data_IF_743838961457
#
_entry.id   IF_743838961457
#
_cell.length_a   1.000
_cell.length_b   1.000
_cell.length_c   1.000
_cell.angle_alpha   90.00
_cell.angle_beta   90.00
_cell.angle_gamma   90.00
#
_symmetry.space_group_name_H-M   'P 1'
#
loop_
_entity.id
_entity.type
_entity.pdbx_description
1 polymer ?
#
# COMPACT_ATOMS: atom_id res chain seq x y z
N UNK A 1 28.24 4.82 4.82
CA UNK A 1 28.95 5.97 5.17
C UNK A 1 28.13 6.75 4.59
N UNK A 2 27.53 7.25 6.30
CA UNK A 2 26.21 8.47 6.04
C UNK A 2 26.74 9.41 5.05
N UNK A 3 26.41 10.13 4.65
CA UNK A 3 26.57 11.42 4.14
C UNK A 3 25.42 12.49 5.34
N UNK A 4 26.09 13.22 5.55
CA UNK A 4 24.82 14.29 6.52
C UNK A 4 24.71 14.96 5.73
N UNK A 5 23.28 14.53 4.32
CA UNK A 5 22.59 15.37 3.24
C UNK A 5 22.04 16.61 4.71
N UNK A 6 22.33 17.50 4.22
CA UNK A 6 21.92 19.21 4.94
C UNK A 6 20.26 18.86 4.49
N UNK A 7 19.57 19.48 5.21
CA UNK A 7 18.28 19.76 5.52
C UNK A 7 17.67 20.71 4.32
N UNK A 8 16.86 20.16 3.29
CA UNK A 8 16.29 20.75 2.23
C UNK A 8 15.84 22.51 2.54
N UNK A 9 15.89 22.93 1.74
CA UNK A 9 15.69 24.56 1.74
C UNK A 9 14.23 24.54 2.66
N UNK A 10 13.42 23.85 2.11
CA UNK A 10 11.78 23.80 2.66
C UNK A 10 11.41 23.48 4.04
N UNK A 11 12.46 22.69 4.67
CA UNK A 11 12.60 22.42 5.97
C UNK A 11 13.19 23.37 6.86
N UNK A 12 14.61 24.25 6.21
CA UNK A 12 15.37 24.91 7.18
C UNK A 12 14.40 26.40 6.76
N UNK A 13 13.69 26.45 5.86
CA UNK A 13 13.11 27.32 5.94
C UNK A 13 11.96 27.96 7.27
N UNK A 14 11.97 26.88 8.43
CA UNK A 14 11.17 26.80 9.61
C UNK A 14 11.87 26.80 10.60
N UNK A 15 11.72 28.31 11.08
CA UNK A 15 12.77 28.83 12.53
C UNK A 15 12.80 27.79 13.48
N UNK A 16 12.26 26.42 13.43
CA UNK A 16 11.29 25.81 14.33
C UNK A 16 12.71 25.33 15.20
N UNK A 17 13.46 25.25 16.43
CA UNK A 17 13.92 25.18 17.37
C UNK A 17 13.59 23.85 18.61
N UNK A 18 14.36 22.84 18.82
CA UNK A 18 14.24 21.88 19.54
C UNK A 18 14.04 20.34 18.96
N UNK A 19 12.77 19.75 19.54
CA UNK A 19 12.65 18.71 18.49
C UNK A 19 11.87 18.58 16.85
N UNK A 20 11.16 19.57 16.76
CA UNK A 20 11.01 20.14 15.69
C UNK A 20 12.66 21.11 14.74
N UNK A 21 13.42 20.94 15.08
CA UNK A 21 14.67 21.26 14.15
C UNK A 21 14.78 20.61 13.28
N UNK A 22 15.10 21.68 11.57
CA UNK A 22 15.15 21.31 10.72
C UNK A 22 16.24 19.94 10.46
N UNK A 23 17.47 20.13 10.43
CA UNK A 23 18.38 19.04 10.73
C UNK A 23 18.34 17.66 11.29
N UNK A 24 16.84 17.73 12.65
CA UNK A 24 16.72 16.63 13.50
C UNK A 24 15.39 16.18 12.31
N UNK A 25 14.60 16.94 12.34
CA UNK A 25 13.38 15.78 11.48
C UNK A 25 13.93 15.67 9.94
N UNK A 26 15.06 16.58 9.50
CA UNK A 26 15.53 15.87 8.17
C UNK A 26 16.22 14.28 8.49
N UNK A 27 16.90 14.12 9.69
CA UNK A 27 17.36 13.13 10.09
C UNK A 27 16.13 12.00 10.70
N UNK A 28 15.40 12.28 11.17
CA UNK A 28 14.06 11.11 11.27
C UNK A 28 13.81 10.64 9.85
N UNK A 29 13.19 11.71 9.18
CA UNK A 29 12.79 11.58 7.71
C UNK A 29 13.74 10.67 6.91
N UNK A 30 15.04 11.39 6.65
CA UNK A 30 15.97 10.17 6.05
C UNK A 30 15.99 8.70 6.58
N UNK A 31 15.88 8.51 8.33
CA UNK A 31 16.21 7.38 8.91
C UNK A 31 14.84 6.30 8.56
N UNK A 32 13.42 7.40 8.71
CA UNK A 32 12.33 6.18 8.55
C UNK A 32 12.45 5.52 6.54
N UNK A 33 12.93 6.58 5.87
CA UNK A 33 13.38 6.15 4.27
C UNK A 33 14.32 5.25 3.92
N UNK A 34 15.11 4.70 4.98
CA UNK A 34 15.83 3.89 5.23
C UNK A 34 15.18 2.79 5.37
N UNK A 35 14.19 2.30 6.81
CA UNK A 35 13.60 1.35 7.26
C UNK A 35 12.48 1.28 6.00
N UNK A 36 11.88 1.56 5.22
CA UNK A 36 11.13 1.63 4.45
C UNK A 36 11.29 1.41 2.75
N UNK A 37 11.80 0.91 2.51
CA UNK A 37 11.97 0.28 1.29
C UNK A 37 12.07 -1.03 0.88
N UNK A 38 10.82 -1.54 0.77
CA UNK A 38 10.69 -2.74 -0.27
C UNK A 38 11.61 -2.82 -1.33
N UNK A 39 12.44 -3.73 -0.96
CA UNK A 39 13.77 -4.23 -1.93
C UNK A 39 12.76 -4.28 -3.34
N UNK A 40 13.56 -4.29 -4.46
CA UNK A 40 12.74 -5.02 -6.02
C UNK A 40 12.81 -6.43 -6.03
N UNK A 41 14.07 -6.87 -4.70
CA UNK A 41 13.63 -8.47 -4.86
C UNK A 41 12.48 -9.05 -3.80
N UNK A 42 11.37 -8.15 -3.77
CA UNK A 42 10.67 -8.94 -2.45
C UNK A 42 10.24 -9.77 -2.67
N UNK A 43 9.52 -9.77 -4.37
CA UNK A 43 8.47 -11.08 -4.75
C UNK A 43 9.52 -12.10 -5.36
N UNK A 44 10.91 -12.26 -4.54
CA UNK A 44 11.87 -13.34 -4.98
C UNK A 44 11.47 -14.75 -4.32
N UNK A 45 11.22 -13.83 -3.09
CA UNK A 45 10.87 -15.12 -1.87
C UNK A 45 9.56 -15.67 -2.04
N UNK A 46 8.89 -15.56 -3.13
CA UNK A 46 7.31 -16.13 -3.58
C UNK A 46 7.11 -16.01 -5.12
N UNK A 47 7.65 -17.55 -5.39
CA UNK A 47 7.20 -18.11 -6.74
C UNK A 47 5.96 -18.34 -6.86
N UNK A 48 4.99 -18.18 -6.36
CA UNK A 48 3.93 -17.70 -6.97
C UNK A 48 3.07 -16.34 -7.19
N UNK A 49 4.20 -15.82 -6.62
CA UNK A 49 3.85 -14.14 -6.93
C UNK A 49 4.32 -13.35 -7.81
N UNK A 50 3.54 -12.95 -9.07
CA UNK A 50 4.38 -11.95 -10.02
C UNK A 50 3.86 -10.74 -9.46
N UNK A 51 4.94 -9.81 -9.80
CA UNK A 51 4.64 -8.51 -9.62
C UNK A 51 3.24 -7.93 -10.28
N UNK A 52 2.38 -8.75 -11.18
CA UNK A 52 1.23 -8.49 -11.44
C UNK A 52 0.27 -8.59 -10.75
N UNK A 53 0.41 -9.80 -9.51
CA UNK A 53 -0.38 -10.32 -8.83
C UNK A 53 -0.30 -8.58 -7.58
N UNK A 54 0.65 -8.27 -7.49
CA UNK A 54 0.93 -6.71 -6.45
C UNK A 54 0.46 -6.01 -6.84
N UNK A 55 -0.02 -5.27 -8.73
CA UNK A 55 -0.27 -4.24 -8.89
C UNK A 55 -1.99 -4.65 -8.92
N UNK A 56 -2.14 -5.53 -9.04
CA UNK A 56 -3.81 -5.79 -8.82
C UNK A 56 -4.23 -5.72 -7.61
N UNK A 57 -3.92 -6.16 -6.67
CA UNK A 57 -4.10 -5.62 -5.23
C UNK A 57 -4.46 -4.54 -4.53
N UNK A 58 -3.06 -3.86 -5.39
CA UNK A 58 -2.92 -2.14 -4.88
C UNK A 58 -4.09 -1.44 -5.73
N UNK A 59 -4.39 -2.12 -6.78
CA UNK A 59 -5.51 -0.93 -7.48
C UNK A 59 -6.65 -1.79 -6.72
N UNK A 60 -7.13 -2.73 -6.25
CA UNK A 60 -8.66 -3.03 -5.78
C UNK A 60 -8.42 -2.09 -4.25
N UNK A 61 -7.25 -2.21 -3.51
CA UNK A 61 -7.24 -1.83 -2.53
C UNK A 61 -7.55 0.08 -2.32
N UNK A 62 -6.81 0.38 -4.06
CA UNK A 62 -7.32 1.92 -3.74
C UNK A 62 -8.61 2.24 -3.83
N UNK A 63 -9.46 1.44 -4.47
CA UNK A 63 -10.96 1.50 -4.74
C UNK A 63 -11.83 1.57 -3.86
N UNK A 64 -11.25 -0.27 -2.78
CA UNK A 64 -12.08 0.66 -1.96
C UNK A 64 -11.37 1.47 -0.68
N UNK A 65 -10.83 2.10 -0.62
CA UNK A 65 -10.15 3.33 0.29
C UNK A 65 -10.98 4.30 -0.16
N UNK A 66 -11.30 4.49 -1.76
CA UNK A 66 -12.17 5.60 -2.21
C UNK A 66 -14.20 5.22 -1.98
N UNK A 67 -14.05 4.05 -1.89
CA UNK A 67 -15.62 3.45 -1.48
C UNK A 67 -15.66 3.72 -0.21
N UNK A 68 -14.54 3.69 0.92
CA UNK A 68 -14.79 3.84 2.37
C UNK A 68 -14.51 5.57 2.71
N UNK A 69 -14.31 6.08 2.06
CA UNK A 69 -13.77 7.42 2.01
C UNK A 69 -12.77 7.93 2.82
N UNK A 70 -11.45 6.91 2.91
CA UNK A 70 -10.43 6.92 3.79
C UNK A 70 -9.63 8.13 2.96
N UNK A 71 -8.46 7.89 4.21
CA UNK A 71 -7.52 8.90 3.83
C UNK A 71 -6.58 8.38 2.89
N UNK A 72 -5.93 8.71 1.96
CA UNK A 72 -4.60 8.75 0.92
C UNK A 72 -3.86 8.45 1.86
N UNK A 73 -3.85 8.77 3.62
CA UNK A 73 -2.27 8.28 4.25
C UNK A 73 -2.73 6.52 4.69
N UNK A 74 -3.78 6.50 4.97
CA UNK A 74 -3.90 5.29 5.19
C UNK A 74 -4.03 4.18 4.07
N UNK A 75 -4.32 4.49 2.91
CA UNK A 75 -3.98 3.79 1.84
C UNK A 75 -2.20 3.61 1.28
N UNK A 76 -1.87 4.84 1.85
CA UNK A 76 -0.21 4.21 1.56
C UNK A 76 0.19 3.57 2.80
N UNK A 77 -0.19 3.70 4.00
CA UNK A 77 -0.19 3.17 5.06
C UNK A 77 0.00 1.78 5.19
N UNK A 78 -1.51 1.35 4.25
CA UNK A 78 -1.79 -0.33 4.03
C UNK A 78 -0.79 -0.34 3.07
N UNK A 79 -0.56 -0.20 2.20
CA UNK A 79 0.60 -0.85 0.74
C UNK A 79 1.47 -0.97 1.80
N UNK A 80 2.47 -0.40 2.81
CA UNK A 80 3.25 -0.33 3.77
C UNK A 80 3.51 -1.64 4.25
N UNK A 81 1.95 -1.74 5.13
CA UNK A 81 2.02 -2.93 5.86
C UNK A 81 2.27 -4.54 4.99
N UNK A 82 1.29 -4.45 3.19
CA UNK A 82 1.61 -5.73 2.85
C UNK A 82 3.17 -5.77 2.16
N UNK A 83 3.71 -4.60 1.84
CA UNK A 83 4.94 -4.80 1.45
C UNK A 83 5.71 -5.68 2.86
N UNK A 84 5.72 -4.88 4.03
CA UNK A 84 6.82 -5.43 4.86
C UNK A 84 6.31 -7.00 5.73
N UNK A 85 4.70 -7.30 5.10
CA UNK A 85 4.60 -8.51 5.44
C UNK A 85 5.24 -9.67 4.19
N UNK A 86 5.12 -9.21 3.14
CA UNK A 86 6.11 -9.97 2.11
C UNK A 86 7.39 -9.37 2.33
N UNK A 87 8.16 -9.07 2.82
CA UNK A 87 9.51 -8.83 3.32
C UNK A 87 10.04 -9.89 3.99
N UNK A 88 8.98 -10.06 5.19
CA UNK A 88 8.82 -11.28 6.27
C UNK A 88 8.82 -12.53 6.07
N UNK A 89 7.53 -12.70 5.09
CA UNK A 89 7.36 -13.68 5.45
C UNK A 89 7.54 -14.47 3.85
N UNK A 90 7.31 -16.09 3.49
CA UNK A 90 7.60 -16.54 2.37
C UNK A 90 6.96 -17.56 1.50
N UNK A 91 7.05 -17.97 1.07
CA UNK A 91 5.90 -18.57 0.23
C UNK A 91 4.32 -18.19 -0.28
N UNK A 92 4.34 -17.54 -0.19
CA UNK A 92 2.57 -16.52 0.06
C UNK A 92 2.21 -16.67 -1.42
N UNK A 93 0.99 -17.68 -1.10
CA UNK A 93 0.28 -18.00 -2.08
C UNK A 93 -0.82 -16.57 -3.21
N UNK A 94 -1.43 -16.90 -4.12
CA UNK A 94 -1.86 -15.73 -4.73
C UNK A 94 -3.30 -15.45 -4.37
N UNK A 95 -4.29 -16.82 -3.94
CA UNK A 95 -5.44 -17.05 -3.11
C UNK A 95 -5.68 -16.48 -1.42
N UNK A 96 -3.79 -16.13 -0.98
CA UNK A 96 -4.22 -15.83 0.36
C UNK A 96 -3.90 -14.10 0.01
N UNK A 97 -3.44 -13.77 -1.13
CA UNK A 97 -2.81 -12.27 -0.89
C UNK A 97 -3.60 -11.02 -0.53
N UNK A 98 -5.19 -11.47 -1.52
CA UNK A 98 -6.24 -10.95 -1.09
C UNK A 98 -6.63 -10.50 0.49
N UNK A 99 -6.53 -11.51 1.25
CA UNK A 99 -6.75 -11.48 2.61
C UNK A 99 -5.73 -10.95 3.39
N UNK A 100 -4.89 -10.48 2.70
CA UNK A 100 -3.57 -10.05 3.25
C UNK A 100 -3.98 -8.20 3.19
N UNK A 101 -4.26 -8.14 1.67
CA UNK A 101 -4.69 -6.31 1.50
C UNK A 101 -5.65 -6.31 2.45
N UNK A 102 -6.63 -7.40 2.11
CA UNK A 102 -8.01 -6.64 3.57
C UNK A 102 -7.14 -6.72 5.18
N UNK A 103 -6.66 -7.54 5.24
CA UNK A 103 -5.98 -7.47 6.67
C UNK A 103 -4.93 -6.29 7.03
N UNK A 104 -4.60 -5.95 5.90
CA UNK A 104 -3.75 -4.44 5.68
C UNK A 104 -4.18 -3.24 5.88
N UNK A 105 -5.22 -3.24 5.11
CA UNK A 105 -6.46 -2.30 4.97
C UNK A 105 -7.18 -1.75 6.26
N UNK A 106 -7.46 -3.10 7.04
CA UNK A 106 -8.51 -2.34 8.50
C UNK A 106 -6.85 -2.35 9.52
N UNK A 107 -5.72 -2.93 9.57
CA UNK A 107 -4.98 -2.20 10.40
C UNK A 107 -4.49 -1.16 10.39
N UNK A 108 -4.66 -0.26 9.08
CA UNK A 108 -4.44 0.95 8.89
C UNK A 108 -5.15 1.78 8.97
N UNK A 109 -6.56 1.53 8.85
CA UNK A 109 -7.48 2.60 9.35
C UNK A 109 -7.79 2.74 10.75
N UNK A 110 -7.28 1.70 11.83
CA UNK A 110 -7.05 1.60 12.81
C UNK A 110 -6.21 2.76 13.85
N UNK A 111 -5.02 2.51 12.89
CA UNK A 111 -4.06 3.67 13.03
C UNK A 111 -4.10 4.86 12.91
N UNK A 112 -4.52 5.36 11.84
CA UNK A 112 -4.90 6.90 11.20
C UNK A 112 -6.48 7.18 11.56
N UNK A 113 -7.34 6.69 11.76
CA UNK A 113 -8.53 6.71 12.62
C UNK A 113 -9.17 6.14 13.39
N UNK A 114 -9.91 6.94 14.44
CA UNK A 114 -10.39 6.35 15.75
C UNK A 114 -11.86 5.43 15.36
N UNK A 115 -12.28 5.96 14.63
CA UNK A 115 -13.71 5.78 13.49
C UNK A 115 -13.24 4.18 12.91
N UNK A 116 -13.29 2.66 13.87
CA UNK A 116 -13.31 1.64 13.34
C UNK A 116 -13.99 1.69 11.62
N UNK A 117 -13.64 1.28 10.92
CA UNK A 117 -13.93 0.12 9.62
C UNK A 117 -15.24 -0.60 10.48
N UNK A 118 -16.34 0.03 10.93
CA UNK A 118 -17.63 -1.14 11.38
C UNK A 118 -17.62 -1.96 10.25
N UNK A 119 -17.07 -1.96 9.06
CA UNK A 119 -17.87 -2.72 7.66
C UNK A 119 -16.81 -3.87 7.63
N UNK A 120 -16.58 -4.78 8.80
CA UNK A 120 -16.03 -6.01 8.45
C UNK A 120 -16.98 -6.78 7.64
N UNK A 121 -18.44 -6.66 7.94
CA UNK A 121 -19.25 -7.05 6.92
C UNK A 121 -19.58 -6.66 5.80
N UNK A 122 -18.50 -5.69 4.99
CA UNK A 122 -18.55 -4.87 3.93
C UNK A 122 -17.40 -5.52 2.68
N UNK A 123 -16.00 -5.93 3.63
CA UNK A 123 -15.12 -6.48 2.57
C UNK A 123 -15.79 -7.97 2.60
N UNK A 124 -15.81 -8.73 3.72
CA UNK A 124 -16.08 -10.18 3.28
C UNK A 124 -17.51 -10.31 2.24
N UNK A 125 -18.95 -9.27 2.19
CA UNK A 125 -19.76 -9.27 1.67
C UNK A 125 -19.36 -8.64 0.06
N UNK A 126 -18.13 -7.94 0.17
CA UNK A 126 -17.33 -7.72 -1.99
C UNK A 126 -16.84 -9.18 -1.94
N UNK A 127 -16.62 -10.00 -1.17
CA UNK A 127 -15.81 -10.89 -1.67
C UNK A 127 -17.20 -12.26 -2.16
N UNK A 128 -18.01 -12.40 -1.31
CA UNK A 128 -18.92 -13.07 -1.57
C UNK A 128 -20.29 -12.39 -2.60
N UNK A 129 -20.13 -11.39 -3.27
CA UNK A 129 -20.69 -10.84 -4.37
C UNK A 129 -19.90 -9.94 -5.04
N UNK A 130 -18.71 -10.66 -5.47
CA UNK A 130 -18.39 -9.96 -6.95
C UNK A 130 -17.59 -10.95 -7.88
N UNK A 131 -18.16 -11.81 -8.31
CA UNK A 131 -17.84 -11.48 -9.76
C UNK A 131 -18.98 -10.43 -10.37
N UNK A 132 -17.96 -9.99 -11.35
CA UNK A 132 -18.51 -8.62 -12.01
C UNK A 132 -18.46 -7.42 -11.14
N UNK A 133 -17.61 -6.18 -10.77
CA UNK A 133 -17.46 -4.82 -10.79
C UNK A 133 -17.86 -4.26 -11.90
N UNK A 134 -19.19 -4.19 -12.41
CA UNK A 134 -19.26 -2.98 -13.46
C UNK A 134 -19.07 -1.71 -12.61
N UNK A 135 -18.38 -1.05 -12.82
CA UNK A 135 -18.27 0.37 -12.75
C UNK A 135 -19.14 0.87 -13.89
N UNK A 136 -19.48 1.84 -13.98
CA UNK A 136 -20.47 2.47 -15.06
C UNK A 136 -19.54 2.83 -16.33
N UNK A 137 -18.51 2.48 -16.31
CA UNK A 137 -17.54 2.76 -17.70
C UNK A 137 -17.18 1.13 -18.56
N UNK A 138 -18.13 -0.04 -18.18
CA UNK A 138 -17.77 -0.76 -18.75
C UNK A 138 -16.73 -1.65 -18.76
N UNK A 139 -16.03 -1.70 -18.00
CA UNK A 139 -14.70 -2.36 -17.36
C UNK A 139 -14.71 -3.02 -15.94
N UNK A 140 -14.57 -4.55 -15.98
CA UNK A 140 -15.01 -6.08 -15.33
C UNK A 140 -13.59 -6.06 -15.23
N UNK A 141 -12.85 -5.79 -14.05
CA UNK A 141 -11.40 -6.54 -13.70
C UNK A 141 -12.04 -7.48 -12.55
N UNK A 142 -12.03 -8.52 -12.31
CA UNK A 142 -10.81 -9.76 -12.51
C UNK A 142 -11.34 -11.12 -12.93
N UNK A 143 -10.62 -11.72 -13.63
CA UNK A 143 -10.98 -13.36 -13.50
C UNK A 143 -9.30 -13.43 -14.81
N UNK A 144 -8.94 -14.94 -14.61
CA UNK A 144 -7.70 -15.04 -14.86
C UNK A 144 -7.78 -14.75 -16.64
N UNK A 145 -7.11 -13.67 -16.57
CA UNK A 145 -7.53 -12.99 -18.50
C UNK A 145 -7.98 -11.75 -18.20
N UNK A 146 -6.93 -10.92 -18.09
CA UNK A 146 -6.73 -9.70 -19.17
C UNK A 146 -5.84 -9.83 -20.36
N UNK A 147 -5.91 -9.59 -21.35
CA UNK A 147 -5.16 -9.73 -22.53
C UNK A 147 -4.23 -8.62 -22.33
N UNK A 148 -3.02 -9.04 -22.61
CA UNK A 148 -1.57 -8.59 -22.84
C UNK A 148 -1.82 -7.48 -24.09
N UNK A 149 -2.12 -6.38 -23.72
CA UNK A 149 -2.51 -4.99 -24.64
C UNK A 149 -0.59 -5.05 -24.95
N UNK A 150 -0.45 -5.09 -26.22
CA UNK A 150 0.68 -4.93 -26.84
C UNK A 150 1.21 -3.32 -26.84
N UNK A 151 2.32 -3.14 -26.29
CA UNK A 151 2.86 -1.94 -26.48
C UNK A 151 2.79 -1.20 -28.29
N UNK A 152 2.60 -0.27 -28.37
CA UNK A 152 2.85 0.26 -29.76
C UNK A 152 4.27 0.40 -30.17
N UNK A 153 4.68 -0.01 -31.27
CA UNK A 153 5.66 0.42 -31.82
C UNK A 153 6.24 1.73 -31.77
#
# INVERSE_FOLDING_TARGET
MYHQKDAPPQLTALRCSGIGSPKKIWGLLCRKDELIRPTHLLLEKHPDLAARTRSILVDWMMEVCACEKQHRETFHLAVDYVDRFLATFEGIKSHTFQLVGTSALFLASKYEVITSICSLFFMLYCKEYRYSWCSGKGRCYWSYGRPIVPRPD
#
